data_IF_081742536118
#
_entry.id   IF_081742536118
#
_cell.length_a   1.000
_cell.length_b   1.000
_cell.length_c   1.000
_cell.angle_alpha   90.00
_cell.angle_beta   90.00
_cell.angle_gamma   90.00
#
_symmetry.space_group_name_H-M   'P 1'
#
loop_
_entity.id
_entity.type
_entity.pdbx_description
1 polymer ?
#
# COMPACT_ATOMS: atom_id res chain seq x y z
N UNK A 1 -30.34 -12.66 12.71
CA UNK A 1 -31.61 -11.79 12.09
C UNK A 1 -32.76 -12.40 12.47
N UNK A 2 -33.56 -11.75 13.67
CA UNK A 2 -34.90 -12.49 13.99
C UNK A 2 -35.78 -11.61 12.49
N UNK A 3 -35.80 -11.79 11.63
CA UNK A 3 -36.57 -11.43 10.50
C UNK A 3 -38.03 -11.86 11.04
N UNK A 4 -39.08 -10.68 11.24
CA UNK A 4 -40.86 -10.56 11.22
C UNK A 4 -41.00 -11.45 9.91
N UNK A 5 -42.56 -12.78 10.04
CA UNK A 5 -42.69 -13.18 9.26
C UNK A 5 -43.29 -12.45 7.62
N UNK A 6 -42.81 -11.09 7.91
CA UNK A 6 -43.55 -10.07 6.45
C UNK A 6 -41.75 -9.40 6.07
N UNK A 7 -40.77 -9.74 6.37
CA UNK A 7 -39.19 -9.54 5.79
C UNK A 7 -38.96 -8.21 5.74
N UNK A 8 -39.51 -7.40 6.79
CA UNK A 8 -39.13 -5.94 7.21
C UNK A 8 -38.34 -6.02 8.03
N UNK A 9 -37.31 -5.62 8.06
CA UNK A 9 -36.16 -5.18 8.81
C UNK A 9 -36.38 -4.55 10.00
N UNK A 10 -36.69 -4.80 11.48
CA UNK A 10 -36.88 -4.13 12.25
C UNK A 10 -36.04 -3.27 13.05
N UNK A 11 -35.80 -1.96 12.06
CA UNK A 11 -34.79 -1.09 12.65
C UNK A 11 -35.05 -0.43 14.25
N UNK A 12 -33.98 -0.77 14.96
CA UNK A 12 -34.44 -0.54 16.33
C UNK A 12 -33.94 1.07 16.44
N UNK A 13 -35.07 1.46 17.20
CA UNK A 13 -34.88 3.37 17.33
C UNK A 13 -34.48 3.46 19.18
N UNK A 14 -33.34 4.69 19.01
CA UNK A 14 -32.82 4.81 20.25
C UNK A 14 -32.89 6.72 20.58
N UNK A 15 -32.25 6.89 21.22
CA UNK A 15 -31.51 8.55 21.48
C UNK A 15 -30.29 8.54 21.84
N UNK A 16 -29.72 9.41 21.89
CA UNK A 16 -28.76 9.79 22.23
C UNK A 16 -28.58 10.41 23.47
N UNK A 17 -28.05 9.80 24.45
CA UNK A 17 -27.80 9.69 25.99
C UNK A 17 -26.45 10.38 26.30
N UNK A 18 -25.25 10.43 25.87
CA UNK A 18 -23.91 11.45 25.92
C UNK A 18 -23.25 11.36 24.90
N UNK A 19 -22.54 12.74 24.48
CA UNK A 19 -21.57 13.12 23.45
C UNK A 19 -20.21 13.18 24.25
N UNK A 20 -19.31 12.83 23.60
CA UNK A 20 -18.07 13.14 24.29
C UNK A 20 -16.95 12.63 23.08
N UNK A 21 -17.22 14.45 22.34
CA UNK A 21 -15.71 14.40 21.36
C UNK A 21 -16.86 14.10 20.30
N UNK A 22 -15.80 12.60 19.48
CA UNK A 22 -16.23 12.18 18.21
C UNK A 22 -16.98 10.85 18.83
N UNK A 23 -17.37 10.56 19.81
CA UNK A 23 -18.01 9.33 20.47
C UNK A 23 -19.23 9.54 21.11
N UNK A 24 -20.29 8.89 20.63
CA UNK A 24 -21.55 9.25 21.08
C UNK A 24 -22.10 7.92 21.73
N UNK A 25 -22.78 8.44 23.08
CA UNK A 25 -23.71 7.11 23.73
C UNK A 25 -25.13 6.85 23.17
N UNK A 26 -26.09 5.84 23.07
CA UNK A 26 -27.53 5.78 22.28
C UNK A 26 -28.06 4.18 23.67
N UNK A 27 -28.83 5.00 24.02
CA UNK A 27 -29.85 4.30 24.53
C UNK A 27 -31.28 3.44 23.50
N UNK A 28 -31.12 2.27 23.48
CA UNK A 28 -32.19 1.64 22.70
C UNK A 28 -33.33 0.48 24.08
N UNK A 29 -34.39 1.15 24.02
CA UNK A 29 -34.74 0.69 24.80
C UNK A 29 -35.72 -1.14 24.79
N UNK A 30 -35.85 -0.99 23.74
CA UNK A 30 -35.95 -2.42 22.91
C UNK A 30 -34.97 -3.34 22.42
N UNK A 31 -34.03 -3.47 21.86
CA UNK A 31 -32.71 -3.77 21.37
C UNK A 31 -31.36 -2.97 21.13
N UNK A 32 -30.66 -3.94 22.06
CA UNK A 32 -29.79 -2.79 21.64
C UNK A 32 -29.37 -3.45 20.06
N UNK A 33 -28.81 -2.54 19.63
CA UNK A 33 -27.76 -2.89 17.69
C UNK A 33 -26.55 -4.21 18.39
N UNK A 34 -25.81 -4.84 17.25
CA UNK A 34 -24.81 -5.64 17.71
C UNK A 34 -23.63 -4.56 17.19
N UNK A 35 -22.48 -5.04 17.73
CA UNK A 35 -20.95 -4.21 17.36
C UNK A 35 -20.95 -3.78 15.56
N UNK A 36 -20.70 -3.01 15.74
CA UNK A 36 -20.15 -2.56 14.27
C UNK A 36 -21.42 -2.46 13.65
N UNK A 37 -23.00 -2.20 14.02
CA UNK A 37 -23.42 -1.87 13.11
C UNK A 37 -23.54 -0.21 12.72
N UNK A 38 -23.66 -0.16 11.94
CA UNK A 38 -24.18 1.41 11.18
C UNK A 38 -25.35 2.30 11.84
N UNK A 39 -25.43 2.85 12.45
CA UNK A 39 -26.80 3.78 12.67
C UNK A 39 -26.31 5.42 12.86
N UNK A 40 -28.12 6.31 12.97
CA UNK A 40 -27.53 7.61 12.42
C UNK A 40 -28.02 8.28 13.13
N UNK A 41 -27.58 9.32 13.60
CA UNK A 41 -28.10 10.18 14.56
C UNK A 41 -28.13 11.75 14.26
N UNK A 42 -29.40 12.34 13.80
CA UNK A 42 -29.31 13.72 13.50
C UNK A 42 -28.22 13.93 12.03
N UNK A 43 -28.91 12.91 11.04
CA UNK A 43 -27.67 13.02 9.73
C UNK A 43 -26.55 12.41 9.59
N UNK A 44 -25.51 12.13 10.72
CA UNK A 44 -24.60 11.58 11.57
C UNK A 44 -24.62 10.23 11.16
N UNK A 45 -23.66 9.58 10.60
CA UNK A 45 -23.53 7.82 10.49
C UNK A 45 -22.17 8.03 11.76
N UNK A 46 -22.60 6.67 12.58
CA UNK A 46 -22.37 6.26 13.82
C UNK A 46 -22.04 4.52 13.68
N UNK A 47 -20.85 4.02 14.13
CA UNK A 47 -20.51 3.26 14.06
C UNK A 47 -20.39 2.25 15.36
N UNK A 48 -21.33 1.21 15.76
CA UNK A 48 -21.58 0.92 17.35
C UNK A 48 -20.38 -0.21 17.42
N UNK A 49 -19.77 0.76 18.38
CA UNK A 49 -18.04 0.23 18.88
C UNK A 49 -18.01 -0.88 19.76
N UNK A 50 -18.98 -0.75 21.46
CA UNK A 50 -19.00 -1.28 22.34
C UNK A 50 -20.68 -1.14 22.91
N UNK A 51 -20.75 -2.55 23.72
CA UNK A 51 -21.96 -2.11 24.72
C UNK A 51 -21.65 -1.76 26.12
N UNK A 52 -22.18 -0.56 26.55
CA UNK A 52 -21.98 -0.04 27.65
C UNK A 52 -22.94 -0.91 28.90
N UNK A 53 -23.83 -1.42 28.47
CA UNK A 53 -25.00 -2.02 29.61
C UNK A 53 -26.35 -1.38 29.43
N UNK A 54 -27.45 -2.06 30.20
CA UNK A 54 -29.15 -1.34 30.03
C UNK A 54 -29.30 -1.15 28.46
N UNK A 55 -28.71 -1.47 27.53
CA UNK A 55 -29.57 -1.21 26.33
C UNK A 55 -28.46 -0.21 26.01
N UNK A 56 -27.59 -0.02 26.24
CA UNK A 56 -26.66 1.78 25.67
C UNK A 56 -25.86 1.34 24.82
N UNK A 57 -25.31 1.48 23.97
CA UNK A 57 -24.53 1.59 22.84
C UNK A 57 -23.47 2.57 22.84
N UNK A 58 -22.50 2.34 23.09
CA UNK A 58 -21.31 3.23 22.42
C UNK A 58 -20.58 3.20 21.04
N UNK A 59 -20.74 4.24 20.44
CA UNK A 59 -20.66 4.89 18.99
C UNK A 59 -19.57 6.01 18.52
N UNK A 60 -18.87 5.05 17.47
CA UNK A 60 -17.66 6.27 17.45
C UNK A 60 -18.75 6.94 15.87
N UNK A 61 -18.52 8.44 15.73
CA UNK A 61 -18.58 9.08 14.61
C UNK A 61 -18.03 9.02 13.59
N UNK A 62 -18.83 9.10 12.24
CA UNK A 62 -18.25 8.63 11.38
C UNK A 62 -17.81 9.69 10.21
N UNK A 63 -18.36 10.81 11.18
CA UNK A 63 -18.06 12.57 10.42
C UNK A 63 -18.44 13.21 11.83
N UNK A 64 -18.42 14.74 11.46
CA UNK A 64 -18.45 15.68 12.80
C UNK A 64 -20.24 15.55 13.31
N UNK A 65 -19.54 15.82 14.37
CA UNK A 65 -20.88 15.19 15.46
C UNK A 65 -21.50 16.84 16.20
N UNK A 66 -20.92 18.00 15.11
CA UNK A 66 -21.51 19.41 15.36
C UNK A 66 -22.93 19.42 15.20
N UNK A 67 -23.58 19.69 16.20
CA UNK A 67 -25.21 20.04 16.03
C UNK A 67 -25.73 18.92 17.04
N UNK A 68 -25.25 17.77 17.03
CA UNK A 68 -25.97 16.62 17.62
C UNK A 68 -25.96 17.05 19.03
N UNK A 69 -27.46 16.89 19.64
CA UNK A 69 -28.22 17.03 20.99
C UNK A 69 -28.64 16.05 21.96
N UNK A 70 -28.36 16.04 23.22
CA UNK A 70 -28.89 14.72 23.76
C UNK A 70 -30.47 14.75 23.63
N UNK A 71 -30.92 13.45 23.46
CA UNK A 71 -32.23 12.99 23.06
C UNK A 71 -32.54 13.37 21.85
N UNK A 72 -31.73 13.90 21.14
CA UNK A 72 -31.60 13.11 19.43
C UNK A 72 -32.00 11.69 19.15
N UNK A 73 -32.90 11.30 18.44
CA UNK A 73 -32.87 9.58 17.37
C UNK A 73 -32.04 9.69 17.19
N UNK A 74 -31.74 8.20 17.75
CA UNK A 74 -30.76 7.22 16.53
C UNK A 74 -31.87 5.88 16.21
N UNK A 75 -31.07 6.30 14.83
CA UNK A 75 -32.29 4.85 13.83
C UNK A 75 -30.42 4.18 13.69
N UNK A 76 -31.01 3.10 13.85
CA UNK A 76 -30.35 1.41 13.53
C UNK A 76 -30.77 1.05 12.18
N UNK A 77 -29.46 0.74 11.11
CA UNK A 77 -30.12 -0.15 9.82
C UNK A 77 -30.07 -1.41 10.19
N UNK A 78 -29.60 -1.61 10.94
CA UNK A 78 -29.61 -3.58 11.00
C UNK A 78 -28.18 -3.87 10.49
N UNK A 79 -27.69 -3.12 9.77
CA UNK A 79 -26.28 -3.90 9.22
C UNK A 79 -25.35 -2.83 9.75
N UNK A 80 -24.34 -3.84 9.39
CA UNK A 80 -22.45 -3.04 9.51
C UNK A 80 -22.85 -2.45 8.19
N UNK A 81 -21.64 -1.04 7.78
CA UNK A 81 -21.29 -0.40 7.07
C UNK A 81 -20.61 -1.24 6.13
N UNK A 82 -21.62 -0.73 4.89
CA UNK A 82 -21.39 -1.98 3.56
C UNK A 82 -20.79 -0.51 2.09
N UNK A 83 -20.05 -1.05 1.05
CA UNK A 83 -19.66 -0.12 0.35
C UNK A 83 -19.86 -0.97 -1.08
N UNK A 84 -20.31 0.01 -2.23
CA UNK A 84 -20.48 -0.38 -3.31
C UNK A 84 -19.42 -1.44 -3.84
N UNK A 85 -20.07 -2.62 -4.50
CA UNK A 85 -18.86 -3.55 -5.12
C UNK A 85 -18.90 -3.79 -6.76
N UNK A 86 -18.33 -3.96 -7.61
CA UNK A 86 -18.12 -5.02 -8.86
C UNK A 86 -17.92 -3.57 -9.94
N UNK A 87 -17.95 -4.09 -11.14
CA UNK A 87 -17.09 -3.08 -12.04
C UNK A 87 -17.40 -1.44 -12.20
N UNK A 88 -18.62 -1.22 -11.60
CA UNK A 88 -19.26 0.41 -11.45
C UNK A 88 -18.05 1.18 -10.41
N UNK A 89 -17.41 0.68 -9.77
CA UNK A 89 -16.82 0.97 -8.68
C UNK A 89 -15.28 1.42 -9.30
N UNK A 90 -15.24 0.86 -10.40
CA UNK A 90 -13.57 1.00 -11.59
C UNK A 90 -13.34 2.32 -11.84
N UNK A 91 -12.48 3.73 -12.30
CA UNK A 91 -12.70 4.40 -12.39
C UNK A 91 -13.20 5.63 -11.53
N UNK A 92 -13.21 5.44 -10.24
CA UNK A 92 -14.41 6.39 -9.44
C UNK A 92 -13.32 6.62 -8.25
N UNK A 93 -13.12 7.93 -7.55
CA UNK A 93 -12.66 8.23 -6.40
C UNK A 93 -13.77 8.24 -5.29
N UNK A 94 -13.62 7.71 -4.26
CA UNK A 94 -14.42 7.33 -3.48
C UNK A 94 -14.24 7.39 -1.58
N UNK A 95 -15.08 7.78 -0.92
CA UNK A 95 -15.09 8.04 0.20
C UNK A 95 -15.15 6.39 0.97
N UNK A 96 -15.37 6.50 2.43
CA UNK A 96 -15.35 5.41 3.48
C UNK A 96 -16.60 4.54 3.01
N UNK A 97 -17.52 5.50 2.53
CA UNK A 97 -19.01 4.74 2.60
C UNK A 97 -19.23 4.15 0.96
N UNK A 98 -18.45 4.10 0.26
CA UNK A 98 -18.20 4.09 -1.23
C UNK A 98 -18.70 5.31 -1.94
N UNK A 99 -19.43 6.02 -1.23
CA UNK A 99 -20.18 7.49 -1.87
C UNK A 99 -18.77 8.77 -2.75
N UNK A 100 -19.27 9.05 -3.50
CA UNK A 100 -18.03 9.72 -4.99
C UNK A 100 -17.59 11.00 -4.49
N UNK A 101 -15.98 11.23 -4.27
CA UNK A 101 -15.15 12.55 -4.07
C UNK A 101 -15.02 13.05 -5.79
N UNK A 102 -15.43 11.94 -6.42
CA UNK A 102 -14.69 12.84 -7.96
C UNK A 102 -15.94 13.56 -8.69
N UNK A 103 -16.58 13.84 -8.20
CA UNK A 103 -17.95 14.97 -8.39
C UNK A 103 -18.95 14.21 -9.50
N UNK A 104 -18.47 12.83 -9.87
CA UNK A 104 -19.57 12.38 -10.63
C UNK A 104 -20.76 11.17 -9.99
N UNK A 105 -22.04 11.09 -10.55
CA UNK A 105 -22.75 10.49 -9.44
C UNK A 105 -22.56 9.07 -9.19
N UNK A 106 -23.12 8.80 -8.05
CA UNK A 106 -22.80 7.24 -6.93
C UNK A 106 -22.79 5.82 -7.86
N UNK A 107 -21.58 5.13 -7.78
CA UNK A 107 -21.88 4.16 -8.51
C UNK A 107 -22.87 3.12 -8.89
N UNK A 108 -23.55 3.34 -10.27
CA UNK A 108 -24.82 2.26 -10.83
C UNK A 108 -24.54 0.74 -10.24
N UNK A 109 -24.67 0.73 -9.27
CA UNK A 109 -24.49 -0.72 -8.52
C UNK A 109 -25.82 -1.42 -7.29
N UNK A 110 -26.25 -2.37 -7.47
CA UNK A 110 -27.25 -3.03 -6.49
C UNK A 110 -26.20 -4.39 -5.73
N UNK A 111 -25.06 -4.37 -5.56
CA UNK A 111 -23.89 -5.19 -4.89
C UNK A 111 -23.67 -4.01 -3.93
N UNK A 112 -23.65 -4.53 -3.22
CA UNK A 112 -23.31 -3.49 -1.95
C UNK A 112 -22.70 -5.16 -0.55
N UNK A 113 -21.23 -5.13 -0.33
CA UNK A 113 -20.50 -5.90 0.73
C UNK A 113 -20.21 -5.24 2.05
N UNK A 114 -20.70 -5.65 3.26
CA UNK A 114 -19.85 -5.38 4.79
C UNK A 114 -18.43 -5.22 4.74
N UNK A 115 -18.50 -3.42 5.13
CA UNK A 115 -16.61 -3.82 5.45
C UNK A 115 -15.87 -4.45 6.33
N UNK A 116 -16.98 -5.31 7.56
CA UNK A 116 -16.45 -5.85 8.60
C UNK A 116 -16.04 -7.57 8.08
N UNK A 117 -15.52 -8.01 6.89
CA UNK A 117 -15.18 -9.65 6.58
C UNK A 117 -14.36 -10.33 7.08
N UNK A 118 -14.72 -11.66 7.34
CA UNK A 118 -13.01 -12.50 7.76
C UNK A 118 -11.93 -12.75 6.73
N UNK A 119 -10.57 -12.86 7.18
CA UNK A 119 -9.77 -13.28 6.31
C UNK A 119 -9.92 -14.54 5.71
N UNK A 120 -9.60 -15.00 4.25
CA UNK A 120 -9.73 -15.88 3.85
C UNK A 120 -9.38 -17.13 4.83
N UNK A 121 -10.35 -18.37 4.65
CA UNK A 121 -10.17 -19.39 5.69
C UNK A 121 -8.65 -20.34 4.99
N UNK A 122 -7.77 -20.87 5.73
CA UNK A 122 -6.86 -21.40 5.20
C UNK A 122 -6.89 -22.73 3.89
N UNK A 123 -7.74 -23.46 3.77
CA UNK A 123 -8.49 -23.93 2.88
C UNK A 123 -8.31 -23.31 1.67
N UNK A 124 -8.93 -22.39 1.63
CA UNK A 124 -8.95 -21.70 0.35
C UNK A 124 -7.55 -21.21 -0.06
N UNK A 125 -6.31 -20.34 1.00
CA UNK A 125 -4.88 -19.78 0.22
C UNK A 125 -4.42 -20.49 -0.44
N UNK A 126 -3.88 -20.20 -1.46
CA UNK A 126 -2.66 -20.99 -2.11
C UNK A 126 -1.35 -20.20 -1.24
N UNK A 127 -0.91 -21.59 -1.04
CA UNK A 127 0.62 -21.46 0.06
C UNK A 127 1.68 -21.68 -0.56
N UNK A 128 1.42 -21.71 -2.15
CA UNK A 128 2.64 -21.96 -3.29
C UNK A 128 3.49 -20.38 -3.34
N UNK A 129 4.46 -19.88 -2.78
CA UNK A 129 5.51 -19.02 -2.99
C UNK A 129 5.20 -18.38 -4.36
N UNK A 130 4.66 -17.57 -5.14
CA UNK A 130 4.98 -17.04 -6.31
C UNK A 130 5.63 -15.31 -6.51
N UNK A 131 6.36 -15.29 -7.19
CA UNK A 131 7.10 -13.86 -7.43
C UNK A 131 5.88 -13.14 -8.53
N UNK A 132 5.28 -11.74 -8.05
CA UNK A 132 5.09 -10.96 -8.92
C UNK A 132 5.90 -10.42 -9.29
N UNK A 133 6.10 -10.26 -10.60
CA UNK A 133 7.11 -9.07 -11.82
C UNK A 133 6.38 -8.19 -11.89
N UNK A 134 7.54 -7.14 -11.74
CA UNK A 134 7.16 -5.76 -11.74
C UNK A 134 7.80 -4.85 -12.93
N UNK A 135 8.54 -5.72 -13.26
CA UNK A 135 9.36 -4.87 -14.47
C UNK A 135 10.09 -3.92 -13.99
N UNK A 136 10.57 -3.74 -12.83
CA UNK A 136 11.03 -2.41 -11.99
C UNK A 136 12.36 -3.52 -11.90
N UNK A 137 13.54 -3.31 -12.44
CA UNK A 137 14.76 -4.14 -12.65
C UNK A 137 15.25 -3.75 -10.90
N UNK A 138 15.61 -2.77 -10.47
CA UNK A 138 16.13 -2.86 -9.00
C UNK A 138 14.89 -3.04 -7.79
N UNK A 139 13.67 -3.80 -7.88
CA UNK A 139 12.84 -4.50 -6.95
C UNK A 139 12.69 -5.28 -7.83
N UNK A 140 12.51 -6.27 -8.63
CA UNK A 140 12.68 -7.15 -8.85
C UNK A 140 13.71 -8.05 -8.96
N UNK A 141 15.24 -7.40 -9.20
CA UNK A 141 16.18 -8.11 -8.74
C UNK A 141 16.48 -8.40 -7.48
N UNK A 142 16.29 -7.44 -6.36
CA UNK A 142 16.72 -7.13 -5.30
C UNK A 142 16.05 -7.82 -4.04
N UNK A 143 14.87 -7.10 -4.45
CA UNK A 143 13.63 -7.42 -3.10
C UNK A 143 12.34 -7.67 -3.85
N UNK A 144 12.59 -8.78 -4.71
CA UNK A 144 11.15 -9.22 -5.28
C UNK A 144 9.65 -9.54 -4.95
N UNK A 145 8.91 -9.14 -5.22
CA UNK A 145 7.38 -8.91 -4.97
C UNK A 145 6.72 -10.26 -4.47
N UNK A 146 6.10 -10.44 -3.37
CA UNK A 146 5.04 -12.19 -3.42
C UNK A 146 4.02 -11.75 -3.61
N UNK A 147 3.16 -12.27 -4.54
CA UNK A 147 1.88 -12.37 -5.56
C UNK A 147 1.28 -12.77 -3.79
N UNK A 148 -0.21 -11.92 -3.61
CA UNK A 148 -0.43 -12.03 -2.57
C UNK A 148 0.25 -11.45 -1.21
N UNK A 149 0.70 -11.33 -1.42
CA UNK A 149 1.89 -11.24 -0.04
C UNK A 149 1.56 -9.41 0.33
N UNK A 150 2.38 -9.09 0.76
CA UNK A 150 3.10 -7.48 1.36
C UNK A 150 3.80 -6.96 1.56
N UNK A 151 4.22 -5.75 0.94
CA UNK A 151 5.20 -5.10 0.93
C UNK A 151 5.52 -3.79 1.23
N UNK A 152 6.24 -3.70 2.13
CA UNK A 152 6.40 -2.60 2.64
C UNK A 152 7.22 -1.66 1.84
N UNK A 153 6.69 -0.21 1.78
CA UNK A 153 7.82 1.03 0.98
C UNK A 153 7.86 2.00 1.64
N UNK A 154 9.50 2.06 1.91
CA UNK A 154 10.15 2.99 2.93
C UNK A 154 10.35 4.15 2.13
N UNK A 155 10.68 5.41 2.72
CA UNK A 155 10.93 6.63 2.52
C UNK A 155 10.23 7.91 2.64
N UNK A 156 10.99 8.55 3.06
CA UNK A 156 10.99 9.80 3.38
C UNK A 156 10.20 10.88 1.92
N UNK A 157 9.88 12.27 2.23
CA UNK A 157 9.09 12.86 0.99
C UNK A 157 10.35 13.29 -0.01
N UNK A 158 10.23 13.04 -0.75
CA UNK A 158 10.80 14.21 -2.50
C UNK A 158 11.93 12.69 -2.71
N UNK A 159 11.59 11.59 -2.33
CA UNK A 159 12.15 10.53 -3.25
C UNK A 159 12.01 9.57 -4.15
N UNK A 160 10.60 10.08 -4.81
CA UNK A 160 9.72 9.50 -6.31
C UNK A 160 9.06 8.33 -5.74
N UNK A 161 8.82 8.07 -4.28
CA UNK A 161 7.68 7.57 -3.35
C UNK A 161 6.14 7.29 -4.76
N UNK A 162 5.13 8.75 -4.98
CA UNK A 162 4.04 8.55 -5.81
C UNK A 162 4.50 7.98 -6.79
N UNK A 163 5.40 8.43 -7.78
CA UNK A 163 5.99 7.97 -9.34
C UNK A 163 6.45 6.82 -9.25
N UNK A 164 6.90 5.81 -8.11
CA UNK A 164 6.87 4.45 -8.08
C UNK A 164 5.60 3.83 -8.09
N UNK A 165 4.87 4.40 -7.23
CA UNK A 165 3.32 3.59 -6.86
C UNK A 165 2.87 3.89 -8.40
N UNK A 166 2.53 5.11 -9.21
CA UNK A 166 1.72 5.40 -10.68
C UNK A 166 2.64 4.09 -11.59
N UNK A 167 3.96 4.10 -11.35
CA UNK A 167 4.35 3.24 -12.38
C UNK A 167 4.04 1.72 -11.97
N UNK A 168 3.88 0.97 -10.55
CA UNK A 168 3.66 0.02 -10.66
C UNK A 168 2.21 -0.22 -10.73
N UNK A 169 1.13 0.02 -10.62
CA UNK A 169 -0.47 0.68 -11.20
C UNK A 169 -0.31 0.31 -12.83
N UNK A 170 0.92 1.78 -13.18
CA UNK A 170 0.57 1.37 -14.88
C UNK A 170 1.09 -0.39 -15.21
N UNK A 171 2.06 -0.95 -14.59
CA UNK A 171 2.38 -1.87 -15.12
C UNK A 171 1.75 -3.04 -14.52
N UNK A 172 0.77 -3.21 -13.51
CA UNK A 172 0.50 -4.09 -12.67
C UNK A 172 -1.41 -4.01 -14.28
N UNK A 173 -1.82 -2.67 -14.71
CA UNK A 173 -2.73 -2.86 -15.56
C UNK A 173 -2.66 -3.06 -16.74
N UNK A 174 -1.38 -3.01 -17.55
CA UNK A 174 -1.23 -3.17 -18.57
C UNK A 174 -0.99 -4.24 -18.81
N UNK A 175 0.70 -5.03 -18.62
CA UNK A 175 1.14 -6.06 -18.22
C UNK A 175 0.21 -7.37 -17.80
N UNK A 176 -0.30 -7.34 -16.10
CA UNK A 176 -1.14 -8.27 -15.54
C UNK A 176 -2.77 -8.33 -15.79
N UNK A 177 -3.15 -7.24 -16.63
CA UNK A 177 -4.48 -7.32 -17.17
C UNK A 177 -5.35 -7.14 -15.13
N UNK A 178 -4.62 -7.06 -14.71
CA UNK A 178 -4.81 -6.97 -13.31
C UNK A 178 -6.01 -5.26 -12.91
N UNK A 179 -6.77 -5.95 -11.85
CA UNK A 179 -7.20 -4.30 -11.04
C UNK A 179 -6.44 -3.64 -10.53
N UNK A 180 -6.62 -2.40 -10.31
CA UNK A 180 -5.38 -1.43 -9.22
C UNK A 180 -6.28 -0.82 -8.12
N UNK A 181 -6.18 -1.10 -6.73
CA UNK A 181 -6.69 -0.26 -5.80
C UNK A 181 -5.81 0.73 -5.24
N UNK A 182 -6.12 1.76 -4.88
CA UNK A 182 -5.64 2.82 -4.02
C UNK A 182 -6.12 3.29 -2.83
N UNK A 183 -5.62 2.89 -1.57
CA UNK A 183 -6.02 3.22 -0.38
C UNK A 183 -5.94 4.48 0.19
N UNK A 184 -5.91 5.86 0.46
CA UNK A 184 -4.97 7.27 0.86
C UNK A 184 -5.84 6.81 2.55
N UNK A 185 -4.91 6.91 3.71
CA UNK A 185 -5.58 6.84 4.77
C UNK A 185 -4.86 7.70 5.13
N UNK A 186 -5.49 8.87 6.18
CA UNK A 186 -5.45 9.89 6.26
C UNK A 186 -4.04 11.10 5.19
N UNK A 187 -4.29 11.20 4.14
CA UNK A 187 -3.98 11.91 2.96
C UNK A 187 -4.38 12.95 2.78
N UNK A 188 -3.63 14.40 2.71
CA UNK A 188 -4.16 15.27 2.05
C UNK A 188 -4.91 15.12 1.32
N UNK A 189 -5.89 16.18 0.76
CA UNK A 189 -6.76 16.17 -0.51
C UNK A 189 -6.09 16.50 -1.84
N UNK A 190 -5.31 17.39 -1.15
CA UNK A 190 -4.59 17.82 -2.69
C UNK A 190 -3.61 16.50 -3.01
N UNK A 191 -3.19 15.68 -2.42
CA UNK A 191 -2.06 14.30 -2.78
C UNK A 191 -3.26 13.63 -3.61
N UNK A 192 -4.45 13.56 -3.14
CA UNK A 192 -5.31 12.66 -3.74
C UNK A 192 -5.87 13.17 -5.28
N UNK A 193 -5.86 14.55 -5.39
CA UNK A 193 -6.11 15.49 -6.53
C UNK A 193 -4.78 15.25 -7.62
N UNK A 194 -4.04 15.30 -6.96
CA UNK A 194 -2.74 15.08 -7.74
C UNK A 194 -2.40 13.74 -8.21
N UNK A 195 -2.50 12.44 -7.60
CA UNK A 195 -2.87 11.00 -8.07
C UNK A 195 -3.53 10.65 -8.96
N UNK A 196 -4.88 11.17 -8.50
CA UNK A 196 -6.17 11.35 -9.48
C UNK A 196 -6.01 11.80 -10.82
N UNK A 197 -5.05 12.88 -11.52
CA UNK A 197 -4.91 13.52 -12.24
C UNK A 197 -3.79 12.57 -13.31
N UNK A 198 -2.96 12.17 -12.43
CA UNK A 198 -1.88 11.77 -13.10
C UNK A 198 -2.17 10.01 -13.70
N UNK A 199 -3.01 9.47 -12.98
CA UNK A 199 -3.38 8.19 -13.31
C UNK A 199 -4.63 8.44 -14.53
N UNK A 200 -4.86 9.56 -14.61
CA UNK A 200 -5.79 10.10 -15.68
C UNK A 200 -4.71 10.26 -16.94
N UNK A 201 -3.72 10.74 -16.73
CA UNK A 201 -3.01 11.34 -17.90
C UNK A 201 -2.04 9.98 -18.37
N UNK A 202 -2.01 8.98 -17.32
CA UNK A 202 -1.17 7.75 -17.62
C UNK A 202 -2.51 6.69 -18.02
N UNK A 203 -3.42 7.42 -18.13
CA UNK A 203 -4.43 6.27 -19.47
C UNK A 203 -4.83 5.56 -18.33
N UNK A 204 -4.69 4.42 -16.99
CA UNK A 204 -4.57 3.84 -16.45
C UNK A 204 -6.16 3.81 -15.15
N UNK A 205 -6.74 4.88 -15.01
CA UNK A 205 -7.41 5.28 -14.25
C UNK A 205 -8.97 4.24 -13.93
N UNK A 206 -9.26 4.51 -15.95
CA UNK A 206 -10.44 3.35 -15.82
C UNK A 206 -10.26 1.84 -15.50
N UNK A 207 -9.08 1.20 -14.94
CA UNK A 207 -8.85 0.07 -14.21
C UNK A 207 -8.56 0.22 -12.68
N UNK A 208 -8.48 1.31 -12.21
CA UNK A 208 -8.48 0.99 -10.65
C UNK A 208 -9.55 2.25 -9.95
N UNK A 209 -8.92 1.86 -8.70
CA UNK A 209 -10.19 2.27 -7.72
C UNK A 209 -9.70 3.07 -6.79
N UNK A 210 -10.17 4.50 -6.39
CA UNK A 210 -9.23 5.32 -5.38
C UNK A 210 -10.66 5.15 -4.11
N UNK A 211 -9.66 5.01 -3.20
CA UNK A 211 -11.05 5.38 -1.90
C UNK A 211 -9.85 6.15 -0.75
N UNK A 212 -10.17 6.83 -0.36
CA UNK A 212 -9.90 8.18 0.39
C UNK A 212 -10.81 8.10 1.42
N UNK A 213 -9.57 8.08 3.28
CA UNK A 213 -10.01 8.75 4.05
C UNK A 213 -9.12 10.10 4.18
N UNK A 214 -9.51 10.99 4.22
CA UNK A 214 -8.67 12.25 4.06
C UNK A 214 -8.32 12.66 5.73
N UNK A 215 -7.25 13.54 5.70
CA UNK A 215 -6.66 14.02 6.95
C UNK A 215 -7.38 14.45 7.71
N UNK A 216 -8.38 15.65 7.42
CA UNK A 216 -9.65 16.26 8.00
C UNK A 216 -10.61 15.69 8.36
N UNK A 217 -11.13 14.49 8.34
CA UNK A 217 -12.28 13.43 8.78
C UNK A 217 -12.15 12.54 10.18
N UNK A 218 -13.13 12.41 10.43
CA UNK A 218 -12.82 12.00 12.29
C UNK A 218 -12.18 10.84 11.56
N UNK A 219 -11.60 9.93 13.44
CA UNK A 219 -10.71 9.23 13.28
C UNK A 219 -11.66 8.00 12.96
N UNK A 220 -12.52 7.61 13.03
CA UNK A 220 -13.45 6.48 12.64
C UNK A 220 -13.49 6.34 10.92
N UNK A 221 -13.31 7.48 10.31
CA UNK A 221 -13.64 6.92 9.22
C UNK A 221 -12.20 6.48 8.14
N UNK A 222 -11.11 7.36 8.97
CA UNK A 222 -9.64 7.16 8.67
C UNK A 222 -9.33 5.71 9.30
N UNK A 223 -9.81 5.24 10.00
CA UNK A 223 -9.62 4.18 10.82
C UNK A 223 -10.45 2.60 9.92
N UNK A 224 -11.82 3.15 9.27
CA UNK A 224 -12.32 2.11 8.55
C UNK A 224 -12.17 2.22 6.97
N UNK A 225 -11.77 3.31 6.79
CA UNK A 225 -11.15 3.54 5.25
C UNK A 225 -10.56 2.32 4.37
N UNK A 226 -9.45 1.83 5.11
CA UNK A 226 -8.44 0.37 4.88
C UNK A 226 -9.50 -0.90 4.15
N UNK A 227 -10.63 -1.16 5.77
CA UNK A 227 -11.37 -2.03 5.19
C UNK A 227 -12.42 -1.48 3.89
N UNK A 228 -13.00 -0.88 3.58
CA UNK A 228 -13.23 -0.02 2.55
C UNK A 228 -12.97 -0.37 1.21
N UNK A 229 -11.82 -0.32 1.30
CA UNK A 229 -11.25 -0.48 0.42
C UNK A 229 -10.86 -1.91 0.02
N UNK A 230 -10.30 -2.58 1.19
CA UNK A 230 -9.78 -3.83 0.94
C UNK A 230 -11.00 -5.11 0.44
N UNK A 231 -12.43 -4.53 0.85
CA UNK A 231 -13.73 -5.06 0.68
C UNK A 231 -13.94 -5.15 -1.08
N UNK A 232 -13.59 -3.95 -1.35
CA UNK A 232 -13.82 -3.45 -2.78
C UNK A 232 -12.84 -4.27 -3.43
N UNK A 233 -11.48 -4.78 -3.47
CA UNK A 233 -10.22 -5.73 -4.02
C UNK A 233 -10.68 -6.81 -3.67
N UNK A 234 -11.71 -7.31 -2.67
CA UNK A 234 -12.01 -8.71 -2.32
C UNK A 234 -12.89 -8.86 -3.31
N UNK A 235 -14.09 -8.05 -4.03
CA UNK A 235 -14.90 -8.08 -5.25
C UNK A 235 -14.22 -9.08 -6.12
N UNK A 236 -13.30 -7.80 -6.33
CA UNK A 236 -11.79 -8.91 -7.83
C UNK A 236 -11.10 -9.68 -7.77
N UNK A 237 -10.97 -9.84 -6.67
CA UNK A 237 -10.05 -11.04 -6.21
C UNK A 237 -11.33 -12.52 -6.12
N UNK A 238 -12.59 -12.46 -5.35
CA UNK A 238 -13.15 -13.75 -5.23
C UNK A 238 -14.46 -13.68 -6.23
N UNK A 239 -14.87 -13.26 -6.78
CA UNK A 239 -15.45 -13.13 -7.58
C UNK A 239 -15.36 -12.91 -9.36
N UNK A 240 -14.42 -12.07 -9.29
CA UNK A 240 -13.93 -11.99 -10.89
C UNK A 240 -12.58 -12.98 -11.30
N UNK A 241 -12.39 -13.24 -9.97
CA UNK A 241 -10.64 -14.40 -10.29
C UNK A 241 -9.57 -13.67 -10.61
N UNK A 242 -9.27 -12.26 -10.34
CA UNK A 242 -8.45 -11.17 -10.74
C UNK A 242 -7.18 -11.15 -9.47
N UNK A 243 -6.10 -10.83 -10.38
CA UNK A 243 -4.81 -10.29 -9.46
C UNK A 243 -5.49 -8.53 -9.04
N UNK A 244 -5.15 -8.26 -8.05
CA UNK A 244 -5.63 -6.99 -7.54
C UNK A 244 -4.16 -6.98 -7.01
N UNK A 245 -3.88 -5.40 -7.24
CA UNK A 245 -2.97 -4.49 -6.63
C UNK A 245 -3.59 -3.44 -5.62
N UNK A 246 -3.04 -3.86 -4.44
CA UNK A 246 -3.51 -2.74 -2.87
C UNK A 246 -2.50 -1.91 -2.74
N UNK A 247 -2.73 -1.00 -3.35
CA UNK A 247 -1.56 -0.02 -2.41
C UNK A 247 -2.56 1.26 -1.16
N UNK A 248 -1.80 0.78 -0.46
CA UNK A 248 -2.12 1.59 1.08
C UNK A 248 -0.61 2.55 0.99
N UNK A 249 -1.67 4.44 1.06
CA UNK A 249 -0.79 5.09 1.29
C UNK A 249 -1.48 6.01 2.41
N UNK A 250 -1.25 6.07 4.35
CA UNK A 250 -0.01 5.38 4.64
C UNK A 250 -0.54 4.45 5.73
N UNK A 251 0.03 3.11 5.81
CA UNK A 251 -0.32 2.07 7.01
C UNK A 251 0.03 2.76 8.74
N UNK A 252 0.99 3.55 8.27
CA UNK A 252 0.71 3.93 9.78
C UNK A 252 -0.39 4.65 10.23
N UNK A 253 -1.15 5.44 9.49
CA UNK A 253 -2.19 6.31 9.53
C UNK A 253 -3.74 5.59 10.34
N UNK A 254 -3.71 4.36 9.63
CA UNK A 254 -4.35 3.47 10.37
C UNK A 254 -4.56 3.14 11.65
N UNK A 255 -2.64 2.92 11.95
CA UNK A 255 -2.55 2.47 13.27
C UNK A 255 -2.94 3.93 14.41
N UNK A 256 -2.60 5.24 13.88
CA UNK A 256 -2.67 6.53 14.45
C UNK A 256 -4.15 6.76 14.58
N UNK A 257 -5.10 6.34 13.84
CA UNK A 257 -6.58 6.24 13.45
C UNK A 257 -7.29 5.43 15.05
N UNK A 258 -7.02 4.46 15.01
CA UNK A 258 -7.11 3.18 15.60
C UNK A 258 -6.40 3.96 17.29
N UNK A 259 -5.36 4.43 17.92
CA UNK A 259 -5.23 5.45 18.76
C UNK A 259 -6.21 6.02 18.93
N UNK A 260 -6.38 6.90 18.56
CA UNK A 260 -7.24 7.65 18.35
C UNK A 260 -8.29 7.63 18.68
N UNK A 261 -9.10 6.49 18.08
CA UNK A 261 -10.34 6.19 18.17
C UNK A 261 -10.49 5.22 19.34
N UNK A 262 -9.61 4.45 19.99
CA UNK A 262 -9.17 4.12 21.27
C UNK A 262 -9.09 4.92 22.79
N UNK A 263 -8.67 6.53 22.29
CA UNK A 263 -8.74 6.98 23.19
C UNK A 263 -9.87 7.30 23.47
N UNK A 264 -10.36 7.95 22.43
CA UNK A 264 -11.81 8.59 22.07
C UNK A 264 -12.68 7.42 23.20
N UNK A 265 -13.06 6.12 23.06
CA UNK A 265 -13.72 5.45 23.91
C UNK A 265 -13.44 5.21 25.29
N UNK A 266 -11.85 5.64 25.97
CA UNK A 266 -11.86 5.90 26.78
C UNK A 266 -10.88 4.79 27.54
N UNK A 267 -10.65 3.43 26.46
CA UNK A 267 -9.48 2.73 26.89
C UNK A 267 -7.83 3.22 27.50
N UNK A 268 -7.59 2.21 28.07
CA UNK A 268 -5.96 2.61 28.61
C UNK A 268 -5.13 2.47 27.51
N UNK A 269 -4.35 3.38 27.37
CA UNK A 269 -3.21 3.13 26.40
C UNK A 269 -2.06 1.89 27.29
N UNK A 270 -1.12 1.19 25.83
CA UNK A 270 -0.42 0.25 26.43
C UNK A 270 0.74 1.28 25.69
N UNK A 271 2.31 0.33 25.64
CA UNK A 271 3.42 1.07 25.62
C UNK A 271 3.66 2.21 24.44
N UNK A 272 3.92 3.25 24.69
CA UNK A 272 4.26 4.34 24.13
C UNK A 272 2.80 5.05 23.39
N UNK A 273 2.16 4.70 24.14
CA UNK A 273 0.71 5.64 23.95
C UNK A 273 -0.43 4.88 23.05
N UNK A 274 -0.41 3.46 22.25
CA UNK A 274 -0.66 2.78 21.29
C UNK A 274 -1.47 2.25 21.94
N UNK A 275 -2.95 2.14 21.51
CA UNK A 275 -3.97 1.14 21.96
C UNK A 275 -3.88 -0.62 21.89
N UNK A 276 -4.29 -0.69 23.23
CA UNK A 276 -3.63 -2.34 23.23
C UNK A 276 -4.28 -3.21 22.36
N UNK A 277 -5.08 -2.94 21.50
CA UNK A 277 -5.58 -3.80 20.53
C UNK A 277 -5.03 -3.50 18.81
N UNK A 278 -4.19 -3.03 19.04
CA UNK A 278 -3.09 -2.69 18.06
C UNK A 278 -2.52 -3.97 17.05
N UNK A 279 -2.36 -4.89 17.29
CA UNK A 279 -1.96 -5.99 16.82
C UNK A 279 -3.10 -6.57 16.16
N UNK A 280 -3.94 -6.83 17.07
CA UNK A 280 -4.76 -7.67 16.96
C UNK A 280 -6.00 -7.28 15.50
N UNK A 281 -6.05 -5.96 15.60
CA UNK A 281 -6.39 -5.01 14.75
C UNK A 281 -6.11 -4.44 13.29
N UNK A 282 -4.43 -4.49 13.28
CA UNK A 282 -3.87 -4.83 12.17
C UNK A 282 -3.51 -5.86 11.52
N UNK A 283 -3.92 -7.16 12.21
CA UNK A 283 -3.68 -8.28 11.48
C UNK A 283 -5.64 -8.83 11.09
N UNK A 284 -5.82 -8.03 11.73
CA UNK A 284 -7.47 -8.29 11.08
C UNK A 284 -7.61 -7.48 9.72
N UNK A 285 -7.03 -6.88 9.48
CA UNK A 285 -6.58 -6.08 8.29
C UNK A 285 -6.00 -6.74 7.22
N UNK A 286 -4.80 -7.05 8.14
CA UNK A 286 -3.44 -7.64 7.10
C UNK A 286 -3.79 -8.89 6.80
N UNK A 287 -4.69 -9.73 7.41
CA UNK A 287 -4.88 -11.45 7.07
C UNK A 287 -5.75 -11.61 6.17
N UNK A 288 -6.82 -10.01 5.64
CA UNK A 288 -7.36 -10.27 4.65
C UNK A 288 -6.57 -10.35 3.08
N UNK A 289 -5.40 -9.66 3.19
CA UNK A 289 -4.71 -9.71 2.29
C UNK A 289 -3.95 -10.84 1.73
N UNK A 290 -4.41 -11.73 1.11
CA UNK A 290 -4.15 -12.78 0.22
C UNK A 290 -4.21 -13.07 -1.13
N UNK A 291 -3.21 -13.84 -1.15
CA UNK A 291 -3.69 -14.97 -2.88
C UNK A 291 -4.56 -16.56 -2.06
N UNK A 292 -5.70 -16.11 -3.18
CA UNK A 292 -6.61 -17.52 -2.84
C UNK A 292 -6.69 -18.21 -4.20
N UNK A 293 -7.53 -19.37 -4.28
CA UNK A 293 -7.12 -20.82 -5.27
C UNK A 293 -7.85 -19.82 -6.60
N UNK A 294 -9.10 -18.38 -6.22
CA UNK A 294 -9.44 -17.66 -7.59
C UNK A 294 -9.05 -16.67 -8.04
N UNK A 295 -8.26 -15.96 -6.94
CA UNK A 295 -7.21 -14.71 -7.84
C UNK A 295 -6.46 -14.16 -6.45
N UNK A 296 -5.66 -13.03 -6.32
CA UNK A 296 -4.80 -12.83 -5.30
C UNK A 296 -5.06 -11.55 -4.96
N UNK A 297 -4.43 -10.81 -3.81
CA UNK A 297 -4.58 -9.22 -3.16
C UNK A 297 -2.64 -9.55 -3.37
N UNK A 298 -2.13 -8.46 -3.90
CA UNK A 298 -0.89 -8.31 -3.91
C UNK A 298 -1.23 -6.94 -2.78
N UNK A 299 -0.24 -6.50 -1.72
CA UNK A 299 -0.34 -5.20 -1.47
C UNK A 299 0.98 -4.34 -0.97
N UNK A 300 1.46 -3.42 -1.67
CA UNK A 300 2.36 -2.38 -1.26
C UNK A 300 1.67 -1.39 -0.13
N UNK A 301 2.64 -0.92 0.68
CA UNK A 301 2.08 -0.54 1.73
C UNK A 301 3.05 0.61 2.24
N UNK A 302 3.11 2.03 1.83
CA UNK A 302 3.67 3.15 2.54
C UNK A 302 4.01 3.16 4.03
N UNK A 303 5.34 2.86 4.38
CA UNK A 303 5.29 2.79 5.85
C UNK A 303 5.76 4.31 6.14
N UNK A 304 5.05 4.99 7.61
CA UNK A 304 5.94 5.69 7.91
C UNK A 304 6.65 5.45 9.30
N UNK A 305 8.00 5.50 9.33
CA UNK A 305 8.61 5.02 10.69
C UNK A 305 8.91 6.12 11.51
N UNK A 306 8.50 6.50 12.57
CA UNK A 306 8.27 7.75 13.46
C UNK A 306 9.68 7.66 14.08
N UNK A 307 10.47 9.06 13.86
CA UNK A 307 12.23 9.12 14.25
C UNK A 307 13.08 7.96 13.66
N UNK A 308 12.76 7.31 12.45
CA UNK A 308 13.41 6.00 11.84
C UNK A 308 13.94 5.52 13.42
N UNK A 309 12.87 5.60 14.29
CA UNK A 309 12.90 4.31 15.23
C UNK A 309 12.10 2.97 14.93
N UNK A 310 13.20 1.92 14.37
CA UNK A 310 11.98 0.87 14.12
C UNK A 310 11.89 -0.39 14.81
N UNK A 311 12.12 0.47 16.37
CA UNK A 311 11.89 -0.65 17.31
C UNK A 311 10.63 -0.26 18.09
N UNK A 312 10.02 1.29 17.87
CA UNK A 312 8.64 1.53 18.20
C UNK A 312 7.27 0.58 17.17
N UNK A 313 6.94 0.20 18.53
CA UNK A 313 5.68 -0.59 18.47
C UNK A 313 4.86 -0.83 17.46
N UNK A 314 3.86 0.47 16.74
CA UNK A 314 3.65 0.03 15.32
C UNK A 314 4.42 -0.59 14.11
N UNK A 315 5.64 0.18 14.16
CA UNK A 315 6.43 -0.19 13.26
C UNK A 315 6.84 -1.29 13.32
N UNK A 316 7.36 -2.37 14.52
CA UNK A 316 6.94 -3.60 14.57
C UNK A 316 6.15 -4.55 14.13
N UNK A 317 5.25 -4.22 14.50
CA UNK A 317 3.59 -4.74 13.99
C UNK A 317 3.74 -4.84 12.56
N UNK A 318 3.94 -3.62 11.89
CA UNK A 318 3.41 -3.63 10.44
C UNK A 318 4.74 -4.21 10.15
N UNK A 319 6.38 -4.64 9.80
CA UNK A 319 7.30 -5.34 9.63
C UNK A 319 7.25 -7.00 9.86
N UNK A 320 6.27 -7.31 10.78
CA UNK A 320 6.04 -9.18 11.12
C UNK A 320 4.78 -9.26 10.22
N UNK A 321 4.41 -8.24 9.01
CA UNK A 321 3.25 -8.79 8.62
C UNK A 321 3.62 -8.91 6.88
N UNK A 322 4.97 -8.01 6.91
CA UNK A 322 5.89 -8.15 5.32
C UNK A 322 6.52 -8.90 4.66
N UNK A 323 6.40 -9.18 3.37
CA UNK A 323 7.25 -10.36 3.25
C UNK A 323 8.43 -9.76 2.27
N UNK A 324 8.32 -8.19 1.79
CA UNK A 324 9.00 -7.50 0.83
C UNK A 324 9.43 -6.18 1.75
N UNK A 325 10.23 -5.66 2.05
CA UNK A 325 10.70 -4.06 2.34
C UNK A 325 11.18 -3.31 0.77
N UNK A 326 11.08 -2.56 0.49
CA UNK A 326 11.34 -1.81 -0.46
C UNK A 326 11.84 -0.59 0.09
N UNK A 327 13.04 -0.13 0.15
CA UNK A 327 13.76 1.04 0.58
C UNK A 327 13.87 2.13 -0.28
N UNK A 328 13.53 3.34 -0.30
CA UNK A 328 13.65 4.40 -1.22
C UNK A 328 14.72 5.64 -0.45
N UNK A 329 16.13 5.84 -0.54
CA UNK A 329 17.13 6.36 -0.65
C UNK A 329 17.05 8.03 -1.34
N UNK A 330 16.82 8.55 -0.33
CA UNK A 330 17.25 10.51 -0.79
C UNK A 330 18.97 10.84 -1.18
N UNK A 331 19.65 9.53 -0.91
CA UNK A 331 21.11 9.77 -1.36
C UNK A 331 21.19 9.70 -2.59
N UNK A 332 20.39 8.82 -2.97
CA UNK A 332 20.59 7.72 -4.33
C UNK A 332 19.31 9.17 -5.11
N UNK A 333 18.00 9.59 -4.45
CA UNK A 333 17.39 10.17 -5.40
C UNK A 333 18.39 11.76 -5.43
N UNK A 334 19.36 12.30 -4.57
CA UNK A 334 19.89 13.81 -4.67
C UNK A 334 21.30 13.25 -5.80
N UNK A 335 21.57 11.97 -6.09
CA UNK A 335 22.61 11.41 -7.02
C UNK A 335 21.85 11.49 -8.64
N UNK A 336 20.54 11.34 -8.43
CA UNK A 336 19.77 10.92 -10.09
C UNK A 336 19.35 9.40 -10.32
N UNK A 337 19.79 8.74 -9.82
CA UNK A 337 19.29 7.50 -9.54
C UNK A 337 18.13 7.20 -9.15
N UNK A 338 17.34 6.76 -10.11
CA UNK A 338 15.97 6.50 -10.30
C UNK A 338 15.12 5.33 -11.14
N UNK A 339 14.62 4.68 -10.26
CA UNK A 339 14.16 4.48 -8.90
C UNK A 339 15.57 4.85 -8.35
N UNK A 340 14.82 5.74 -6.83
CA UNK A 340 15.70 5.31 -6.20
C UNK A 340 15.99 4.56 -4.78
N UNK A 341 15.65 3.40 -5.26
CA UNK A 341 15.67 1.92 -4.44
C UNK A 341 16.78 2.12 -3.93
N UNK A 342 17.29 1.65 -2.51
CA UNK A 342 18.48 1.47 -1.81
C UNK A 342 18.72 -0.63 -1.66
N UNK A 343 19.74 -0.74 -3.02
CA UNK A 343 19.87 -2.06 -2.88
C UNK A 343 20.31 -2.47 -2.29
N UNK A 344 21.07 -2.33 -0.81
CA UNK A 344 21.74 -2.78 0.42
C UNK A 344 20.20 -2.82 1.51
N UNK A 345 19.71 -2.20 1.12
CA UNK A 345 18.41 -1.54 2.68
C UNK A 345 17.16 -2.52 2.16
N UNK A 346 16.96 -2.51 0.77
CA UNK A 346 15.57 -3.41 0.46
C UNK A 346 16.19 -4.60 0.62
N UNK A 347 14.69 -5.67 1.17
CA UNK A 347 14.93 -6.90 1.15
C UNK A 347 13.70 -7.35 0.58
N UNK A 348 13.84 -9.04 0.79
CA UNK A 348 12.45 -9.93 0.56
C UNK A 348 12.77 -11.68 1.04
N UNK A 349 11.88 -11.85 1.52
CA UNK A 349 11.96 -13.24 1.61
C UNK A 349 12.02 -14.48 0.94
N UNK A 350 11.27 -13.96 -0.65
CA UNK A 350 11.51 -13.98 -1.85
C UNK A 350 12.63 -14.51 -2.30
N UNK A 351 13.47 -14.00 -2.28
CA UNK A 351 14.77 -14.05 -2.40
C UNK A 351 15.81 -15.19 -2.24
N UNK A 352 15.69 -15.96 -2.29
CA UNK A 352 15.83 -17.30 -2.19
C UNK A 352 15.99 -18.76 -3.21
N UNK A 353 16.37 -19.53 -3.77
CA UNK A 353 16.87 -20.49 -4.62
C UNK A 353 15.91 -20.90 -4.81
N UNK A 354 15.18 -21.43 -3.95
CA UNK A 354 13.74 -22.33 -4.28
C UNK A 354 12.43 -21.33 -4.57
N UNK A 355 12.82 -20.53 -4.86
CA UNK A 355 11.43 -19.57 -5.34
C UNK A 355 11.80 -18.48 -6.66
N UNK A 356 12.94 -18.16 -6.22
CA UNK A 356 13.79 -17.00 -8.01
C UNK A 356 14.84 -18.25 -8.58
N UNK A 357 14.86 -19.15 -8.31
CA UNK A 357 15.77 -20.07 -8.95
C UNK A 357 17.29 -19.50 -8.90
N UNK A 358 18.14 -20.78 -8.84
CA UNK A 358 20.00 -20.16 -8.38
C UNK A 358 20.66 -19.10 -9.05
N UNK A 359 20.35 -18.96 -10.07
CA UNK A 359 20.67 -18.14 -11.13
C UNK A 359 20.31 -16.70 -10.85
N UNK A 360 19.09 -16.29 -10.21
CA UNK A 360 18.62 -14.92 -10.01
C UNK A 360 19.13 -14.86 -8.23
N UNK A 361 19.18 -15.60 -7.89
CA UNK A 361 20.20 -15.72 -6.39
C UNK A 361 20.96 -15.32 -6.30
N UNK A 362 22.09 -16.08 -7.17
CA UNK A 362 23.49 -15.91 -7.22
C UNK A 362 23.99 -14.19 -7.53
N UNK A 363 23.18 -13.68 -8.75
CA UNK A 363 23.45 -12.63 -9.47
C UNK A 363 23.12 -11.49 -8.62
N UNK A 364 21.82 -11.90 -7.74
CA UNK A 364 21.55 -10.66 -6.74
C UNK A 364 22.53 -10.37 -5.56
N UNK A 365 23.08 -12.08 -4.86
CA UNK A 365 23.86 -11.80 -4.09
C UNK A 365 25.36 -10.81 -4.52
N UNK A 366 25.68 -11.07 -5.98
CA UNK A 366 27.17 -10.71 -6.47
C UNK A 366 27.16 -9.61 -6.97
N UNK A 367 25.42 -8.78 -7.18
CA UNK A 367 25.60 -7.34 -7.33
C UNK A 367 25.39 -6.79 -5.92
N UNK A 368 24.81 -7.35 -5.01
CA UNK A 368 24.88 -6.65 -3.27
C UNK A 368 26.12 -6.66 -2.91
N UNK A 369 27.23 -7.66 -2.75
CA UNK A 369 28.24 -8.02 -2.46
C UNK A 369 29.14 -6.40 -3.38
N UNK A 370 29.14 -6.28 -4.55
CA UNK A 370 29.92 -5.66 -5.16
C UNK A 370 29.57 -3.92 -5.21
N UNK A 371 27.89 -3.72 -4.91
CA UNK A 371 27.73 -2.67 -3.92
C UNK A 371 28.50 -2.46 -2.55
N UNK A 372 28.21 -3.22 -1.91
CA UNK A 372 28.72 -3.12 -0.60
C UNK A 372 30.26 -2.58 -0.62
N UNK A 373 30.96 -3.27 -1.10
CA UNK A 373 32.17 -3.21 -1.40
C UNK A 373 32.18 -1.72 -2.34
N UNK A 374 31.87 -1.44 -2.82
CA UNK A 374 32.05 -0.07 -3.13
C UNK A 374 31.26 1.16 -2.45
N UNK A 375 30.78 1.16 -1.90
CA UNK A 375 30.37 1.73 -0.52
C UNK A 375 31.18 1.95 0.45
N UNK A 376 32.22 0.88 1.06
CA UNK A 376 32.98 1.02 1.66
C UNK A 376 34.02 1.77 1.36
N UNK A 377 34.57 1.61 -0.41
CA UNK A 377 35.67 2.05 -1.10
C UNK A 377 35.09 3.53 -1.27
N UNK A 378 34.00 4.48 -1.09
CA UNK A 378 33.48 5.71 -1.20
C UNK A 378 34.01 6.82 -0.46
N UNK A 379 34.52 6.60 0.71
CA UNK A 379 35.19 7.26 2.00
C UNK A 379 36.59 7.33 1.41
N UNK A 380 37.36 6.58 1.22
CA UNK A 380 38.72 6.57 0.58
C UNK A 380 38.70 7.25 -0.97
N UNK A 381 37.82 7.01 -1.76
CA UNK A 381 37.64 7.54 -2.77
C UNK A 381 37.69 9.44 -2.92
N UNK A 382 36.95 9.51 -1.87
CA UNK A 382 36.31 11.08 -1.60
C UNK A 382 37.74 11.71 -0.92
N UNK A 383 38.40 11.07 -0.33
CA UNK A 383 39.76 11.38 0.81
C UNK A 383 40.99 11.35 -0.17
N UNK A 384 41.20 10.55 -0.82
CA UNK A 384 42.56 10.21 -1.19
C UNK A 384 42.31 9.91 -2.96
N UNK A 385 41.37 10.07 -3.79
CA UNK A 385 41.17 9.84 -5.27
C UNK A 385 40.88 8.45 -5.44
N UNK A 386 40.88 8.23 -6.95
CA UNK A 386 40.07 6.65 -7.13
C UNK A 386 41.67 6.24 -7.73
N UNK A 387 42.92 7.06 -7.86
CA UNK A 387 43.85 6.98 -8.34
C UNK A 387 45.09 5.95 -7.07
N UNK A 388 44.35 5.93 -5.78
CA UNK A 388 45.57 5.24 -5.06
C UNK A 388 44.97 4.35 -4.76
N UNK A 389 43.79 3.55 -5.77
CA UNK A 389 43.00 2.12 -5.46
C UNK A 389 43.75 1.39 -5.92
N UNK A 390 44.04 0.07 -4.92
CA UNK A 390 44.21 -1.15 -5.95
C UNK A 390 43.43 -1.56 -7.44
N UNK A 391 44.40 -2.14 -8.09
CA UNK A 391 44.03 -2.95 -9.59
C UNK A 391 42.45 -3.27 -9.12
N UNK A 392 42.40 -4.08 -8.50
CA UNK A 392 41.48 -5.03 -7.89
C UNK A 392 40.16 -4.04 -7.99
N UNK A 393 40.16 -2.76 -6.14
CA UNK A 393 39.31 -1.97 -6.34
C UNK A 393 38.73 -1.29 -7.23
N UNK A 394 39.70 -0.86 -7.66
CA UNK A 394 39.35 0.17 -9.24
C UNK A 394 38.08 -1.17 -10.24
N UNK A 395 38.54 -1.81 -10.50
CA UNK A 395 37.72 -2.87 -11.21
C UNK A 395 36.51 -2.91 -10.40
N UNK A 396 36.05 -2.94 -8.76
CA UNK A 396 35.08 -3.12 -8.43
C UNK A 396 34.20 -1.73 -8.48
N UNK A 397 35.09 -0.69 -8.51
CA UNK A 397 34.74 0.46 -8.94
C UNK A 397 33.79 1.11 -9.77
N UNK A 398 34.24 -0.12 -10.83
CA UNK A 398 34.10 0.40 -12.54
C UNK A 398 32.65 -0.54 -12.50
N UNK A 399 32.53 -1.57 -11.78
CA UNK A 399 31.19 -2.48 -12.09
C UNK A 399 30.03 -1.73 -11.20
N UNK A 400 30.43 -1.76 -10.40
CA UNK A 400 29.59 -1.13 -8.95
C UNK A 400 28.49 -0.09 -9.80
N UNK A 401 29.84 1.25 -10.79
CA UNK A 401 28.90 2.41 -10.78
C UNK A 401 27.89 2.02 -11.97
N UNK A 402 28.51 1.15 -12.75
CA UNK A 402 27.95 1.06 -14.22
C UNK A 402 26.54 -0.18 -13.71
N UNK A 403 26.65 -0.66 -12.63
CA UNK A 403 25.50 -1.49 -11.87
C UNK A 403 24.31 -0.28 -11.66
N UNK A 404 24.88 0.61 -10.22
CA UNK A 404 23.82 1.35 -9.88
C UNK A 404 23.38 2.37 -11.13
N UNK A 405 23.63 2.49 -12.40
CA UNK A 405 23.11 3.16 -13.14
C UNK A 405 22.66 2.37 -14.53
N UNK A 406 22.94 1.30 -14.26
CA UNK A 406 21.79 -0.15 -15.25
C UNK A 406 20.66 -0.09 -14.51
N UNK A 407 20.62 0.25 -13.34
CA UNK A 407 19.39 -0.40 -12.14
C UNK A 407 18.47 0.63 -12.20
N UNK A 408 18.70 2.11 -12.97
CA UNK A 408 17.86 2.84 -12.95
C UNK A 408 17.55 2.66 -14.68
N UNK A 409 15.87 3.20 -14.60
CA UNK A 409 15.02 2.84 -15.41
C UNK A 409 14.58 4.10 -15.71
N UNK A 410 13.58 4.43 -16.91
CA UNK A 410 12.47 5.58 -17.86
C UNK A 410 11.04 4.82 -17.02
N UNK A 411 10.37 5.39 -16.41
CA UNK A 411 9.06 5.19 -16.62
C UNK A 411 8.13 5.84 -17.08
N UNK A 412 7.05 4.70 -17.97
CA UNK A 412 5.79 5.28 -18.64
C UNK A 412 5.15 6.68 -17.76
N UNK A 413 4.87 6.48 -16.47
CA UNK A 413 4.00 7.67 -15.71
C UNK A 413 5.18 9.13 -16.08
N UNK A 414 6.13 8.99 -16.17
CA UNK A 414 7.47 10.48 -16.09
C UNK A 414 7.56 10.49 -17.63
N UNK A 415 7.36 9.62 -18.54
CA UNK A 415 8.25 10.08 -19.61
C UNK A 415 7.57 10.90 -20.22
N UNK A 416 6.17 11.29 -20.92
CA UNK A 416 5.81 12.08 -21.41
C UNK A 416 6.67 13.50 -21.11
N UNK A 417 6.62 14.02 -19.76
CA UNK A 417 7.15 15.13 -19.15
C UNK A 417 8.84 15.23 -19.30
N UNK A 418 9.43 14.02 -19.65
CA UNK A 418 10.54 13.98 -19.69
C UNK A 418 11.12 13.73 -20.88
N UNK A 419 10.08 13.32 -22.29
CA UNK A 419 10.75 13.04 -23.34
C UNK A 419 11.46 11.74 -23.38
N UNK A 420 11.32 10.62 -22.93
CA UNK A 420 11.72 9.77 -22.53
C UNK A 420 10.41 8.61 -22.71
N UNK A 421 11.07 7.51 -23.46
CA UNK A 421 9.90 6.45 -23.55
C UNK A 421 9.92 5.35 -22.31
N UNK A 422 9.11 5.09 -21.31
CA UNK A 422 9.08 4.30 -20.35
C UNK A 422 9.41 2.74 -21.25
N UNK A 423 9.94 2.39 -19.82
CA UNK A 423 10.51 0.83 -20.30
C UNK A 423 10.13 -0.45 -18.97
N UNK A 424 9.26 -0.95 -18.96
CA UNK A 424 9.07 -2.50 -18.64
C UNK A 424 10.07 -3.23 -18.89
N UNK A 425 10.78 -3.43 -17.90
CA UNK A 425 12.30 -4.56 -18.15
C UNK A 425 12.02 -6.22 -17.55
N UNK A 426 11.50 -7.25 -18.08
CA UNK A 426 11.35 -9.21 -17.68
C UNK A 426 13.07 -8.93 -16.88
N UNK A 427 12.63 -9.50 -16.04
CA UNK A 427 13.91 -10.10 -14.89
C UNK A 427 14.71 -10.87 -15.41
N UNK A 428 14.76 -11.50 -16.68
CA UNK A 428 15.44 -12.34 -17.52
C UNK A 428 16.17 -11.20 -18.37
N UNK A 429 16.23 -9.82 -18.56
CA UNK A 429 17.28 -9.39 -19.24
C UNK A 429 17.83 -8.09 -17.94
N UNK A 430 16.79 -7.97 -17.18
CA UNK A 430 18.09 -7.59 -16.03
C UNK A 430 19.09 -8.47 -15.23
N UNK A 431 18.41 -9.82 -15.48
CA UNK A 431 19.71 -10.52 -15.38
C UNK A 431 20.73 -10.98 -16.02
N UNK A 432 20.38 -11.04 -17.67
CA UNK A 432 21.56 -10.93 -18.48
C UNK A 432 22.21 -9.66 -17.84
N UNK A 433 21.57 -8.57 -17.48
CA UNK A 433 22.55 -7.30 -17.48
C UNK A 433 23.37 -7.39 -16.70
N UNK A 434 22.94 -7.66 -15.39
CA UNK A 434 23.60 -7.82 -14.26
C UNK A 434 25.13 -8.79 -14.85
N UNK A 435 24.81 -10.10 -15.03
CA UNK A 435 25.71 -10.69 -14.99
C UNK A 435 26.74 -10.50 -15.72
N UNK A 436 26.10 -9.81 -17.17
CA UNK A 436 27.06 -9.91 -18.09
C UNK A 436 28.21 -7.97 -17.33
N UNK A 437 27.29 -7.69 -16.73
CA UNK A 437 28.49 -6.31 -16.27
C UNK A 437 29.34 -6.69 -14.74
N UNK A 438 28.84 -7.72 -14.08
CA UNK A 438 29.28 -8.37 -13.27
C UNK A 438 30.82 -9.24 -13.81
N UNK A 439 30.62 -9.91 -14.71
CA UNK A 439 31.48 -10.84 -15.58
C UNK A 439 32.73 -10.12 -16.21
N UNK A 440 32.54 -8.36 -16.28
CA UNK A 440 33.60 -7.76 -17.88
C UNK A 440 34.59 -7.26 -16.76
N UNK A 441 36.17 -7.42 -16.92
CA UNK A 441 36.90 -7.07 -16.51
C UNK A 441 37.60 -5.67 -17.13
N UNK A 442 37.30 -5.30 -18.53
CA UNK A 442 37.16 -3.78 -19.40
C UNK A 442 35.54 -3.71 -19.90
N UNK A 443 35.41 -2.48 -20.24
CA UNK A 443 34.04 -2.20 -20.92
C UNK A 443 34.24 -1.69 -21.82
N UNK A 444 33.54 -1.61 -23.13
CA UNK A 444 33.71 -0.57 -24.48
C UNK A 444 32.72 0.60 -24.01
N UNK A 445 32.05 0.76 -23.39
CA UNK A 445 30.92 1.83 -22.93
C UNK A 445 31.46 2.49 -21.58
N UNK A 446 31.29 4.09 -21.48
CA UNK A 446 31.55 4.77 -20.52
C UNK A 446 30.21 4.29 -20.08
N UNK A 447 30.62 5.03 -18.47
CA UNK A 447 29.40 4.77 -17.30
C UNK A 447 27.95 5.63 -17.50
N UNK A 448 27.92 6.47 -18.12
CA UNK A 448 26.33 7.24 -18.67
C UNK A 448 25.89 6.42 -19.47
N UNK A 449 26.17 5.29 -20.59
CA UNK A 449 25.71 4.68 -21.51
C UNK A 449 24.86 4.02 -21.09
N UNK A 450 24.83 3.66 -19.68
CA UNK A 450 24.21 2.67 -18.64
C UNK A 450 22.85 3.62 -17.78
N UNK A 451 22.66 4.57 -17.99
CA UNK A 451 22.14 5.24 -17.38
C UNK A 451 20.51 5.55 -17.78
N UNK A 452 19.67 5.31 -17.75
CA UNK A 452 18.19 5.11 -18.19
C UNK A 452 17.97 4.26 -19.08
N UNK A 453 18.29 3.43 -19.08
CA UNK A 453 17.96 2.21 -20.45
C UNK A 453 17.16 1.18 -19.75
N UNK A 454 16.69 0.54 -20.53
CA UNK A 454 15.90 -1.01 -20.15
C UNK A 454 17.15 -1.95 -20.21
N UNK A 455 17.03 -2.83 -21.37
CA UNK A 455 18.03 -3.77 -21.14
C UNK A 455 19.13 -3.30 -21.90
N UNK A 456 20.31 -4.57 -21.94
CA UNK A 456 21.20 -3.70 -22.47
C UNK A 456 21.33 -3.72 -23.74
N UNK A 457 20.47 -4.48 -24.50
CA UNK A 457 20.19 -4.05 -26.17
C UNK A 457 20.06 -2.66 -26.18
N UNK A 458 19.90 -2.07 -25.34
CA UNK A 458 19.40 -0.49 -25.62
C UNK A 458 20.64 0.75 -25.60
N UNK A 459 22.08 -0.13 -25.01
CA UNK A 459 23.34 0.26 -25.57
C UNK A 459 23.14 1.08 -26.61
N UNK A 460 23.15 2.23 -26.90
CA UNK A 460 23.42 2.73 -28.20
C UNK A 460 25.11 2.20 -28.53
N UNK A 461 25.25 1.68 -30.12
CA UNK A 461 26.73 1.38 -30.48
C UNK A 461 27.08 3.27 -30.53
N UNK A 462 28.16 3.65 -30.04
CA UNK A 462 28.59 5.34 -30.02
C UNK A 462 29.18 4.96 -31.57
N UNK A 463 27.92 5.93 -32.27
CA UNK A 463 29.09 6.00 -33.89
C UNK A 463 29.81 6.62 -33.77
N UNK A 464 30.83 6.28 -34.03
CA UNK A 464 32.32 6.50 -33.99
C UNK A 464 32.55 7.67 -34.91
#
# INVERSE_FOLDING_TARGET
>A
MTADADGTTITAKGTVVAIRGGVVDAAFPASAPRIHTLVHAGGIALEVASLVGDGVVRCIALGPVRGLGLGAPVTSTGAALSVPVGEAVLGRMLNVFGAPLDGLPPPRTAMRRGIHQPPPPLSDRVLRAEVLETGIKAIDLLSPIERGGKTGLFGGAGVGKTVLLSELIHNTVEHHHGVSLFCGIGERSREAEELWREMGEAGVRDKMVMVFGQMNEAPGVRFLVGKSALTMAEYFRDERGQDVLLLIDNIFRFVQAGSEVSGLLGRMPSRVGYQPTLATELAALEERIASTRKGSITSIQAVYVPADDFTDPAAAHIFSHLSASVVLSRKRASEGLYPAVDPLASASVMLTPGVVGQRHYDIARAVRRTLAEYEELRDIIAMLGIEELSAHDRAVVARARRLERFLTQPFFTVGAAAGTTGKLVPISETLDGCAAILSQTSFEHPESAYYMIGALSDLKEDAA
#
